data_IF_615318370933
#
_entry.id   IF_615318370933
#
_cell.length_a   1.000
_cell.length_b   1.000
_cell.length_c   1.000
_cell.angle_alpha   90.00
_cell.angle_beta   90.00
_cell.angle_gamma   90.00
#
_symmetry.space_group_name_H-M   'P 1'
#
loop_
_entity.id
_entity.type
_entity.pdbx_description
1 polymer ?
#
# COMPACT_ATOMS: atom_id res chain seq x y z
N UNK A 1 -8.59 -7.24 -7.13
CA UNK A 1 -7.72 -6.90 -7.14
C UNK A 1 -6.98 -7.02 -8.60
N UNK A 2 -6.17 -7.94 -8.73
CA UNK A 2 -5.67 -8.06 -10.50
C UNK A 2 -6.54 -7.47 -11.38
N UNK A 3 -7.82 -8.03 -11.55
CA UNK A 3 -8.63 -7.80 -12.11
C UNK A 3 -8.98 -6.07 -12.76
N UNK A 4 -9.32 -5.71 -11.18
CA UNK A 4 -8.82 -3.82 -11.06
C UNK A 4 -7.95 -2.98 -11.44
N UNK A 5 -6.34 -3.80 -11.39
CA UNK A 5 -5.13 -2.98 -11.60
C UNK A 5 -5.17 -2.90 -13.34
N UNK A 6 -5.79 -4.65 -13.69
CA UNK A 6 -5.47 -4.28 -15.26
C UNK A 6 -6.72 -3.69 -15.96
N UNK A 7 -7.73 -3.14 -15.56
CA UNK A 7 -9.30 -2.62 -15.84
C UNK A 7 -8.80 -1.37 -15.74
N UNK A 8 -7.68 -0.48 -14.87
CA UNK A 8 -7.40 0.64 -14.23
C UNK A 8 -5.90 1.20 -15.11
N UNK A 9 -5.48 -0.06 -15.72
CA UNK A 9 -4.17 0.52 -15.92
C UNK A 9 -3.24 0.58 -15.00
N UNK A 10 -3.69 0.60 -14.25
CA UNK A 10 -2.65 0.86 -12.78
C UNK A 10 -1.91 -0.79 -12.20
N UNK A 11 -0.74 -0.23 -11.65
CA UNK A 11 0.53 -1.22 -11.03
C UNK A 11 0.20 -0.89 -9.27
N UNK A 12 0.97 -2.00 -8.71
CA UNK A 12 1.92 -2.07 -7.49
C UNK A 12 3.60 -2.47 -7.63
N UNK A 13 4.18 -1.99 -6.85
CA UNK A 13 5.31 -2.53 -6.84
C UNK A 13 5.73 -3.64 -6.38
N UNK A 14 6.13 -4.60 -7.46
CA UNK A 14 6.83 -6.05 -6.98
C UNK A 14 7.81 -6.11 -5.69
N UNK A 15 8.37 -7.18 -5.57
CA UNK A 15 9.35 -7.39 -4.39
C UNK A 15 10.67 -7.38 -4.87
N UNK A 16 10.84 -6.39 -5.81
CA UNK A 16 12.01 -6.17 -6.48
C UNK A 16 12.05 -4.82 -7.27
N UNK A 17 10.74 -3.62 -6.79
CA UNK A 17 10.81 -2.48 -6.54
C UNK A 17 9.74 -2.43 -8.18
N UNK A 18 9.84 -3.12 -8.87
CA UNK A 18 9.29 -2.56 -10.40
C UNK A 18 7.65 -2.95 -10.64
N UNK A 19 7.37 -1.81 -11.29
CA UNK A 19 5.85 -1.93 -11.32
C UNK A 19 5.19 -3.27 -11.87
N UNK A 20 3.91 -3.66 -11.31
CA UNK A 20 3.66 -5.12 -12.04
C UNK A 20 1.69 -4.84 -11.69
N UNK A 21 1.21 -5.11 -12.93
CA UNK A 21 -0.45 -5.88 -12.20
C UNK A 21 -0.73 -6.37 -12.31
N UNK A 22 0.29 -7.56 -11.91
CA UNK A 22 0.14 -8.95 -11.46
C UNK A 22 0.65 -9.47 -9.84
N UNK A 23 0.24 -8.90 -8.62
CA UNK A 23 0.94 -8.81 -7.44
C UNK A 23 0.24 -10.30 -7.04
N UNK A 24 1.02 -11.06 -6.17
CA UNK A 24 0.62 -11.80 -5.02
C UNK A 24 -0.38 -11.24 -4.34
N UNK A 25 -1.27 -11.81 -3.50
CA UNK A 25 -1.70 -11.00 -2.45
C UNK A 25 -1.12 -11.35 -1.14
N UNK A 26 -0.10 -12.29 -1.30
CA UNK A 26 0.83 -12.41 0.22
C UNK A 26 1.51 -10.82 0.35
N UNK A 27 2.49 -10.61 -1.11
CA UNK A 27 3.24 -9.56 -1.85
C UNK A 27 2.50 -8.08 -1.08
N UNK A 28 1.03 -8.07 -1.20
CA UNK A 28 0.03 -6.78 -1.34
C UNK A 28 -0.17 -6.86 0.20
N UNK A 29 -0.21 -7.26 1.05
CA UNK A 29 0.13 -7.61 2.46
C UNK A 29 1.39 -6.79 3.24
N UNK A 30 2.75 -7.73 2.38
CA UNK A 30 3.68 -7.10 2.72
C UNK A 30 4.46 -5.65 2.57
N UNK A 31 3.51 -5.44 1.66
CA UNK A 31 4.26 -3.31 1.71
C UNK A 31 3.53 -2.71 2.65
N UNK A 32 2.84 -3.45 3.24
CA UNK A 32 2.45 -2.42 4.75
C UNK A 32 2.99 -3.04 6.30
N UNK A 33 4.62 -3.83 5.98
CA UNK A 33 4.54 -4.48 6.99
C UNK A 33 5.63 -4.13 7.76
N UNK A 34 6.14 -2.45 6.74
CA UNK A 34 7.14 -1.44 7.22
C UNK A 34 6.82 -0.14 7.36
N UNK A 35 5.14 -0.27 7.53
CA UNK A 35 4.57 1.08 7.56
C UNK A 35 4.20 0.98 9.07
N UNK A 36 5.04 2.23 10.01
CA UNK A 36 4.76 2.57 11.33
C UNK A 36 4.52 3.95 11.59
N UNK A 37 3.40 3.72 12.48
CA UNK A 37 2.86 5.10 13.58
C UNK A 37 4.10 5.55 14.39
N UNK A 38 4.86 5.87 14.93
CA UNK A 38 6.20 6.35 16.19
C UNK A 38 4.79 7.64 16.33
N UNK A 39 5.47 8.20 17.68
CA UNK A 39 5.29 9.46 18.13
C UNK A 39 6.53 9.46 18.67
N UNK A 40 6.72 11.30 18.53
CA UNK A 40 8.34 11.92 18.71
C UNK A 40 7.76 13.24 19.15
N UNK A 41 8.14 13.45 20.54
CA UNK A 41 7.75 14.70 20.76
C UNK A 41 6.50 15.13 21.09
N UNK A 42 5.73 14.37 21.56
CA UNK A 42 4.10 14.29 21.63
C UNK A 42 3.47 14.67 20.08
N UNK A 43 4.05 14.20 18.75
CA UNK A 43 3.54 14.28 17.69
C UNK A 43 3.21 12.90 16.90
N UNK A 44 2.85 12.60 16.52
CA UNK A 44 2.16 11.06 15.82
C UNK A 44 2.70 11.71 14.30
N UNK A 45 3.62 10.47 13.93
CA UNK A 45 4.14 10.87 12.59
C UNK A 45 3.57 8.89 11.95
N UNK A 46 3.24 8.96 10.29
CA UNK A 46 3.26 7.68 9.79
C UNK A 46 4.94 7.68 9.01
N UNK A 47 5.46 7.13 9.28
CA UNK A 47 6.59 6.23 8.77
C UNK A 47 6.57 5.03 7.22
N UNK A 48 7.39 4.98 6.69
CA UNK A 48 7.45 4.89 5.28
C UNK A 48 6.00 4.47 4.87
N UNK A 49 5.06 5.41 4.73
CA UNK A 49 4.13 5.44 3.79
C UNK A 49 4.37 5.84 2.37
N UNK A 50 4.17 5.09 1.48
CA UNK A 50 4.07 5.57 -0.01
C UNK A 50 2.69 5.81 -0.91
N UNK A 51 2.66 6.18 -1.84
CA UNK A 51 1.53 6.28 -2.39
C UNK A 51 0.69 4.76 -3.01
N UNK A 52 1.79 4.34 -2.71
CA UNK A 52 1.62 2.66 -3.57
C UNK A 52 0.38 1.98 -2.37
N UNK A 53 0.94 2.41 -1.37
CA UNK A 53 -0.08 1.67 0.04
C UNK A 53 -1.42 1.95 0.11
N UNK A 54 -1.75 3.40 -0.76
CA UNK A 54 -3.28 4.05 -0.56
C UNK A 54 -3.51 3.21 -1.78
N UNK A 55 -3.20 3.23 -2.81
CA UNK A 55 -3.48 2.36 -3.96
C UNK A 55 -3.92 0.68 -3.64
N UNK A 56 -2.51 0.86 -2.59
CA UNK A 56 -3.51 -1.11 -2.41
C UNK A 56 -4.48 -1.62 -1.73
N UNK A 57 -4.81 0.05 -0.63
CA UNK A 57 -5.88 -0.34 -0.02
C UNK A 57 -7.22 0.07 -0.42
N UNK A 58 -6.89 0.85 -1.30
CA UNK A 58 -8.61 1.05 -2.55
C UNK A 58 -8.93 0.10 -3.20
N UNK A 59 -7.67 -0.60 -3.67
CA UNK A 59 -8.20 -1.81 -5.06
C UNK A 59 -8.47 -3.23 -3.52
N UNK A 60 -8.24 -3.21 -2.62
CA UNK A 60 -8.44 -4.34 -1.74
C UNK A 60 -10.01 -3.94 -0.87
N UNK A 61 -10.46 -2.26 -1.45
CA UNK A 61 -11.60 -2.12 -1.25
C UNK A 61 -11.68 -1.53 -0.13
N UNK A 62 -10.65 -1.58 0.98
CA UNK A 62 -10.72 -0.67 1.88
C UNK A 62 -11.03 0.64 2.02
N UNK A 63 -11.90 1.70 2.39
CA UNK A 63 -12.18 2.74 2.20
C UNK A 63 -11.12 3.69 2.97
N UNK A 64 -10.11 3.07 3.51
CA UNK A 64 -9.05 3.66 4.34
C UNK A 64 -8.09 2.98 4.90
N UNK A 65 -6.76 2.93 5.10
CA UNK A 65 -6.01 2.19 5.63
C UNK A 65 -5.95 3.04 7.42
N UNK A 66 -5.91 2.25 8.29
CA UNK A 66 -6.15 2.79 9.78
C UNK A 66 -4.90 4.27 10.03
N UNK A 67 -3.56 4.21 8.80
CA UNK A 67 -2.71 4.92 9.09
C UNK A 67 -2.83 5.99 8.20
N UNK A 68 -3.88 6.23 7.48
CA UNK A 68 -4.07 7.24 6.01
C UNK A 68 -5.02 8.00 7.22
N UNK A 69 -4.31 9.29 7.35
CA UNK A 69 -5.55 10.25 7.49
C UNK A 69 -6.08 11.12 6.39
#
# INVERSE_FOLDING_TARGET
LRRRLEGTGSSLPDQKGRPTAKPTLRWVFQLFMWVRLVELGGKLLVLNLAPHHETAARLLGAGRYYLLE
#
